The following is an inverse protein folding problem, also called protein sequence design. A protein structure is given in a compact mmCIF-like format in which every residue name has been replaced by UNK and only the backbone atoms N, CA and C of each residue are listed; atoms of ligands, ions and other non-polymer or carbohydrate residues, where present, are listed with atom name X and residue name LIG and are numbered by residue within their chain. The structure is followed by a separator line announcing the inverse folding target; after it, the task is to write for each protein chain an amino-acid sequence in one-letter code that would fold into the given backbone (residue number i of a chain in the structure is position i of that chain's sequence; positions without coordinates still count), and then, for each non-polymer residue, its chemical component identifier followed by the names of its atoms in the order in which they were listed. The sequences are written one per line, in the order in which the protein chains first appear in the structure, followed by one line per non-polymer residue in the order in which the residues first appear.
data_IF_219975806658
#
_entry.id   IF_219975806658
#
_cell.length_a   1.000
_cell.length_b   1.000
_cell.length_c   1.000
_cell.angle_alpha   90.00
_cell.angle_beta   90.00
_cell.angle_gamma   90.00
#
_symmetry.space_group_name_H-M   'P 1'
#
loop_
_entity.id
_entity.type
_entity.pdbx_description
1 polymer ?
#
# COMPACT_ATOMS: atom_id res chain seq x y z
N UNK A 1 4.13 9.02 -13.51
CA UNK A 1 2.52 9.42 -12.57
C UNK A 1 1.44 8.54 -13.07
N UNK A 2 0.79 9.92 -13.09
CA UNK A 2 -1.17 9.61 -13.98
C UNK A 2 -0.85 8.22 -15.16
N UNK A 3 -1.25 7.32 -14.86
CA UNK A 3 -1.18 6.23 -15.69
C UNK A 3 -0.57 5.22 -15.29
N UNK A 4 0.41 5.27 -14.70
CA UNK A 4 1.71 4.31 -14.77
C UNK A 4 0.74 3.08 -13.50
N UNK A 5 1.09 1.89 -14.17
CA UNK A 5 0.37 0.68 -14.12
C UNK A 5 1.52 0.10 -12.64
N UNK A 6 0.62 -0.61 -11.42
CA UNK A 6 1.57 -0.84 -10.55
C UNK A 6 0.56 -2.59 -10.03
N UNK A 7 1.48 -3.47 -10.20
CA UNK A 7 1.11 -4.98 -9.49
C UNK A 7 0.86 -4.88 -8.06
N UNK A 8 -0.19 -4.56 -7.73
CA UNK A 8 -0.55 -5.00 -6.51
C UNK A 8 -1.04 -6.13 -6.38
N UNK A 9 -1.10 -6.58 -5.13
CA UNK A 9 -1.30 -7.96 -5.00
C UNK A 9 -0.89 -9.13 -5.35
N UNK A 10 0.15 -9.22 -6.38
CA UNK A 10 0.33 -10.02 -6.80
C UNK A 10 1.66 -9.66 -7.79
N UNK A 11 2.85 -10.07 -7.07
CA UNK A 11 4.10 -9.63 -7.87
C UNK A 11 4.38 -10.19 -8.96
N UNK A 12 3.66 -11.42 -9.49
CA UNK A 12 3.61 -11.69 -10.98
C UNK A 12 2.77 -11.33 -11.89
N UNK A 13 2.07 -10.46 -11.23
CA UNK A 13 0.89 -9.47 -12.21
C UNK A 13 -0.46 -9.95 -12.02
N UNK A 14 -1.09 -10.06 -13.20
CA UNK A 14 -2.59 -10.29 -13.26
C UNK A 14 -3.85 -9.50 -12.56
N UNK A 15 -3.13 -8.31 -11.59
CA UNK A 15 -3.82 -7.51 -10.52
C UNK A 15 -3.90 -6.01 -10.68
N UNK A 16 -3.05 -5.60 -12.00
CA UNK A 16 -2.40 -4.38 -11.92
C UNK A 16 -3.26 -3.65 -12.26
N UNK A 17 -3.17 -2.36 -11.61
CA UNK A 17 -4.32 -1.28 -11.15
C UNK A 17 -3.46 0.36 -12.05
N UNK A 18 -3.50 0.96 -12.34
CA UNK A 18 -3.62 2.54 -13.39
C UNK A 18 -3.58 3.21 -11.83
N UNK A 19 -2.15 4.10 -11.45
CA UNK A 19 -2.60 5.37 -10.69
C UNK A 19 -2.71 6.07 -11.28
N UNK A 20 -3.53 7.06 -10.52
CA UNK A 20 -3.99 8.16 -11.01
C UNK A 20 -4.60 9.24 -9.89
N UNK A 21 -4.64 10.53 -10.05
CA UNK A 21 -4.86 11.36 -8.95
C UNK A 21 -5.95 11.57 -8.19
N UNK A 22 -7.21 10.98 -8.91
CA UNK A 22 -8.53 10.71 -8.18
C UNK A 22 -8.55 9.27 -8.17
N UNK A 23 -7.55 7.84 -7.74
CA UNK A 23 -7.57 7.21 -7.40
C UNK A 23 -8.26 6.77 -6.45
N UNK A 24 -9.53 6.12 -5.76
CA UNK A 24 -9.91 5.45 -4.76
C UNK A 24 -10.19 4.37 -4.29
N UNK A 25 -9.86 3.98 -3.17
CA UNK A 25 -10.13 2.66 -2.56
C UNK A 25 -10.89 1.61 -3.23
N UNK A 26 -12.00 2.13 -3.64
CA UNK A 26 -13.25 1.54 -3.81
C UNK A 26 -12.95 1.57 -5.72
N UNK A 27 -12.42 2.42 -6.25
CA UNK A 27 -12.28 2.21 -7.62
C UNK A 27 -10.98 0.61 -7.92
N UNK A 28 -9.89 1.38 -7.37
CA UNK A 28 -8.74 0.37 -7.13
C UNK A 28 -9.16 -1.18 -6.70
N UNK A 29 -10.11 -1.25 -5.91
CA UNK A 29 -10.85 -2.79 -5.18
C UNK A 29 -11.31 -3.71 -6.50
N UNK A 30 -12.17 -2.89 -7.06
CA UNK A 30 -13.24 -3.20 -8.42
C UNK A 30 -11.87 -3.64 -9.51
N UNK A 31 -11.17 -2.52 -9.94
CA UNK A 31 -9.97 -2.91 -10.87
C UNK A 31 -9.29 -4.43 -10.27
N UNK A 32 -8.64 -4.22 -9.22
CA UNK A 32 -7.79 -5.60 -9.06
C UNK A 32 -8.52 -6.70 -8.69
N UNK A 33 -9.70 -6.69 -8.16
CA UNK A 33 -10.32 -7.94 -7.31
C UNK A 33 -11.87 -8.56 -8.71
N UNK A 34 -12.23 -7.29 -9.48
CA UNK A 34 -13.33 -7.61 -10.10
C UNK A 34 -13.36 -8.05 -11.63
N UNK A 35 -11.91 -8.42 -12.10
CA UNK A 35 -11.42 -8.91 -12.93
C UNK A 35 -12.27 -9.67 -14.10
N UNK A 36 -13.05 -10.31 -13.54
CA UNK A 36 -14.15 -11.67 -13.91
C UNK A 36 -15.39 -10.80 -14.89
N UNK A 37 -15.48 -9.15 -14.47
CA UNK A 37 -16.59 -7.98 -15.18
C UNK A 37 -15.76 -7.35 -16.45
N UNK A 38 -15.25 -8.23 -17.33
CA UNK A 38 -14.06 -7.01 -18.47
C UNK A 38 -15.02 -6.00 -19.04
N UNK A 39 -16.54 -5.98 -19.11
CA UNK A 39 -16.81 -4.93 -19.68
C UNK A 39 -16.80 -3.50 -18.34
N UNK A 40 -16.57 -4.30 -17.32
CA UNK A 40 -16.79 -2.78 -15.82
C UNK A 40 -15.26 -2.47 -16.14
N UNK A 41 -14.36 -3.04 -16.04
CA UNK A 41 -12.69 -3.09 -16.02
C UNK A 41 -12.67 -2.13 -17.13
N UNK A 42 -12.65 -2.69 -18.37
CA UNK A 42 -12.01 -1.65 -19.50
C UNK A 42 -13.05 -0.50 -19.28
N UNK A 43 -14.48 -0.32 -19.08
CA UNK A 43 -14.79 1.68 -19.15
C UNK A 43 -14.04 2.18 -17.64
N UNK A 44 -13.73 1.61 -17.05
CA UNK A 44 -12.81 2.11 -15.32
C UNK A 44 -11.17 2.42 -16.03
N UNK A 45 -10.61 1.61 -16.59
CA UNK A 45 -9.40 1.92 -17.62
C UNK A 45 -9.51 3.07 -18.45
N UNK A 46 -10.56 2.70 -19.68
CA UNK A 46 -10.51 4.01 -20.49
C UNK A 46 -11.27 5.27 -19.59
N UNK A 47 -11.74 5.18 -18.92
CA UNK A 47 -12.04 6.42 -18.34
C UNK A 47 -10.70 6.96 -17.15
N UNK A 48 -10.29 6.47 -16.78
CA UNK A 48 -8.53 6.51 -16.07
C UNK A 48 -7.65 7.20 -17.44
N UNK A 49 -7.60 6.15 -18.51
CA UNK A 49 -6.55 6.78 -19.44
C UNK A 49 -7.02 8.15 -19.88
N UNK A 50 -8.51 8.36 -20.03
CA UNK A 50 -9.14 9.47 -20.43
C UNK A 50 -8.21 10.82 -20.10
N UNK A 51 -8.66 10.64 -18.49
CA UNK A 51 -8.32 11.62 -17.55
C UNK A 51 -6.83 12.05 -17.54
N UNK A 52 -5.77 10.62 -17.61
CA UNK A 52 -4.31 10.75 -17.43
C UNK A 52 -3.72 11.37 -18.70
N UNK A 53 -4.40 11.16 -20.11
CA UNK A 53 -4.21 12.18 -21.41
C UNK A 53 -4.85 13.48 -21.24
N UNK A 54 -5.94 14.30 -20.38
CA UNK A 54 -6.01 15.12 -20.13
C UNK A 54 -4.98 16.14 -19.56
N UNK A 55 -4.30 15.58 -18.68
CA UNK A 55 -3.45 15.84 -17.32
C UNK A 55 -2.21 15.83 -17.58
N UNK A 56 -1.68 15.08 -19.18
CA UNK A 56 -0.41 14.45 -19.40
C UNK A 56 0.43 16.29 -19.90
N UNK A 57 1.41 16.28 -19.36
CA UNK A 57 2.17 17.62 -19.64
C UNK A 57 3.71 17.23 -20.48
N UNK A 58 4.06 17.77 -21.25
CA UNK A 58 5.59 18.06 -21.27
C UNK A 58 6.45 18.68 -20.71
N UNK A 59 5.79 19.34 -19.98
CA UNK A 59 6.49 20.42 -18.99
C UNK A 59 6.28 20.04 -17.37
N UNK A 60 6.66 20.47 -16.46
CA UNK A 60 6.79 20.27 -15.28
C UNK A 60 6.02 21.48 -14.27
N UNK A 61 5.12 21.32 -13.53
CA UNK A 61 4.16 22.46 -12.70
C UNK A 61 4.83 22.45 -11.55
N UNK A 62 5.26 23.52 -10.89
CA UNK A 62 5.35 24.20 -9.38
C UNK A 62 4.12 24.79 -9.16
N UNK A 63 3.40 24.65 -8.42
CA UNK A 63 1.84 25.37 -7.98
C UNK A 63 2.53 26.46 -7.13
N UNK A 64 1.54 27.51 -6.32
CA UNK A 64 1.86 28.50 -5.58
C UNK A 64 2.24 28.13 -4.41
N UNK A 65 2.66 28.55 -3.62
CA UNK A 65 2.88 28.25 -2.20
C UNK A 65 3.92 27.50 -1.82
N UNK A 66 4.45 26.38 -2.77
CA UNK A 66 5.26 25.15 -2.80
C UNK A 66 6.59 25.60 -3.03
N UNK A 67 7.30 24.69 -1.83
CA UNK A 67 9.07 24.68 -1.74
C UNK A 67 9.52 23.55 -1.87
N UNK A 68 10.96 24.14 -2.61
CA UNK A 68 11.45 23.17 -2.97
C UNK A 68 13.08 23.47 -2.48
N UNK A 69 13.73 22.92 -1.21
CA UNK A 69 14.35 23.12 -0.83
C UNK A 69 15.73 21.86 -0.68
N UNK A 70 16.72 22.41 -0.73
CA UNK A 70 18.03 21.32 -1.02
C UNK A 70 18.45 20.34 -1.55
N UNK A 71 17.04 20.00 -2.66
CA UNK A 71 16.64 19.09 -3.51
C UNK A 71 17.72 18.32 -4.55
N UNK A 72 18.12 17.33 -4.58
CA UNK A 72 18.97 16.80 -5.81
C UNK A 72 18.35 16.71 -6.92
N UNK A 73 17.29 15.72 -7.72
CA UNK A 73 17.13 14.72 -8.91
C UNK A 73 15.57 15.75 -8.73
N UNK A 74 14.63 16.40 -9.38
CA UNK A 74 13.48 16.30 -9.57
C UNK A 74 13.28 16.16 -11.07
N UNK A 75 12.54 15.31 -11.68
CA UNK A 75 12.21 15.23 -13.19
C UNK A 75 11.05 14.72 -13.16
N UNK A 76 10.34 15.30 -14.46
CA UNK A 76 8.77 15.05 -14.59
C UNK A 76 7.82 14.74 -13.65
N UNK A 77 7.88 15.71 -12.54
CA UNK A 77 7.13 15.89 -11.44
C UNK A 77 5.77 17.18 -11.46
N UNK A 78 4.66 16.75 -11.34
CA UNK A 78 4.14 18.04 -10.94
C UNK A 78 3.61 17.74 -9.32
N UNK A 79 3.86 19.44 -9.30
CA UNK A 79 3.98 19.86 -7.67
C UNK A 79 2.78 20.55 -7.04
N UNK A 80 1.85 20.54 -6.71
CA UNK A 80 1.00 20.98 -5.92
C UNK A 80 0.91 22.18 -4.85
N UNK A 81 -0.23 23.21 -4.73
CA UNK A 81 -0.29 24.07 -3.86
C UNK A 81 0.46 23.61 -2.45
N UNK A 82 1.16 24.75 -1.98
CA UNK A 82 1.70 24.39 -0.87
C UNK A 82 2.35 23.50 0.00
N UNK A 83 2.96 22.46 -1.23
CA UNK A 83 3.97 21.54 -0.98
C UNK A 83 5.75 21.90 -0.43
N UNK A 84 5.71 21.22 0.16
CA UNK A 84 7.18 20.83 1.06
C UNK A 84 7.78 19.71 0.67
N UNK A 85 8.68 20.53 -0.10
CA UNK A 85 9.62 19.03 -0.69
C UNK A 85 11.02 19.51 -0.29
N UNK A 86 11.83 19.00 0.69
CA UNK A 86 12.54 19.34 1.73
C UNK A 86 14.02 18.02 1.30
N UNK A 87 15.41 18.34 1.17
CA UNK A 87 16.41 17.31 0.89
C UNK A 87 16.60 15.78 -0.02
N UNK A 88 15.64 15.83 -1.06
CA UNK A 88 15.15 14.98 -1.18
C UNK A 88 16.41 14.82 -2.49
N UNK A 89 16.48 13.28 -2.67
CA UNK A 89 17.26 12.31 -3.53
C UNK A 89 16.81 12.36 -5.02
N UNK A 90 15.85 12.36 -5.08
CA UNK A 90 15.28 11.89 -6.18
C UNK A 90 14.03 11.93 -6.39
N UNK A 91 13.02 12.64 -7.23
CA UNK A 91 11.95 12.32 -7.56
C UNK A 91 11.40 12.22 -8.94
N UNK A 92 10.85 11.28 -9.12
CA UNK A 92 10.63 10.63 -10.93
C UNK A 92 9.38 10.37 -11.68
N UNK A 93 9.01 10.74 -12.34
CA UNK A 93 7.28 10.37 -13.25
C UNK A 93 6.54 10.37 -12.05
N UNK A 94 6.23 11.85 -11.15
CA UNK A 94 5.43 11.82 -9.91
C UNK A 94 4.51 12.64 -10.20
N UNK A 95 3.56 12.65 -9.18
CA UNK A 95 1.91 13.84 -9.29
C UNK A 95 1.75 14.20 -7.77
N UNK A 96 2.55 15.19 -7.21
CA UNK A 96 2.12 15.36 -5.54
C UNK A 96 0.84 16.41 -5.88
N UNK A 97 -0.46 15.79 -5.60
CA UNK A 97 -1.52 16.41 -5.40
C UNK A 97 -1.85 17.52 -3.61
N UNK A 98 -1.29 17.89 -3.32
CA UNK A 98 -1.38 19.07 -2.28
C UNK A 98 -2.57 19.98 -2.83
N UNK A 99 -2.92 20.81 -1.26
CA UNK A 99 -3.60 21.93 -1.36
C UNK A 99 -3.07 22.48 0.03
N UNK A 100 -3.37 23.85 0.28
CA UNK A 100 -2.84 24.84 1.71
C UNK A 100 -3.39 24.52 2.85
N UNK A 101 -4.57 23.86 2.59
CA UNK A 101 -5.16 23.50 4.04
C UNK A 101 -4.57 22.12 4.52
N UNK A 102 -4.06 21.05 3.71
CA UNK A 102 -3.56 20.05 4.27
C UNK A 102 -2.39 19.82 3.42
N UNK A 103 -1.04 20.21 3.49
CA UNK A 103 -0.28 20.06 2.76
C UNK A 103 0.83 18.66 2.44
N UNK A 104 1.02 18.34 1.56
CA UNK A 104 2.03 17.27 1.32
C UNK A 104 3.44 17.64 1.87
N UNK A 105 4.10 16.82 2.82
CA UNK A 105 5.62 16.80 2.84
C UNK A 105 6.33 15.86 2.03
N UNK A 106 7.49 15.91 1.25
CA UNK A 106 8.61 15.16 1.20
C UNK A 106 9.95 15.62 1.69
N UNK A 107 10.34 14.50 2.31
CA UNK A 107 11.33 15.09 3.48
C UNK A 107 12.68 14.60 3.23
N UNK A 108 13.85 14.71 3.68
CA UNK A 108 15.10 14.27 3.51
C UNK A 108 15.26 12.46 3.03
N UNK A 109 16.24 12.62 2.50
CA UNK A 109 16.47 11.54 1.64
C UNK A 109 15.94 10.41 0.92
N UNK A 110 14.86 10.87 0.58
CA UNK A 110 13.64 10.51 -0.38
C UNK A 110 13.89 10.11 -1.53
N UNK A 111 13.82 8.96 -1.98
CA UNK A 111 13.75 8.32 -3.69
C UNK A 111 12.41 8.14 -4.10
N UNK A 112 11.71 8.38 -5.08
CA UNK A 112 10.37 8.23 -5.12
C UNK A 112 10.24 8.24 -6.74
N UNK A 113 9.83 6.84 -7.47
CA UNK A 113 9.53 6.73 -9.25
C UNK A 113 8.37 6.71 -9.02
N UNK A 114 8.19 6.84 -10.02
CA UNK A 114 6.19 6.66 -10.32
C UNK A 114 5.54 6.39 -9.83
N UNK A 115 4.99 7.68 -8.89
CA UNK A 115 4.41 7.89 -7.60
C UNK A 115 3.27 8.97 -8.04
N UNK A 116 2.25 8.81 -7.26
CA UNK A 116 1.10 10.09 -6.84
C UNK A 116 0.96 10.03 -5.36
N UNK A 117 1.47 11.10 -4.58
CA UNK A 117 1.05 11.35 -3.69
C UNK A 117 -0.58 12.72 -3.64
N UNK A 118 -1.13 12.31 -2.27
CA UNK A 118 -2.14 12.92 -2.03
C UNK A 118 -2.35 13.65 -0.70
N UNK A 119 -3.00 14.92 -0.40
CA UNK A 119 -3.02 15.62 0.66
C UNK A 119 -2.54 15.34 2.35
N UNK A 120 -2.08 15.69 2.34
CA UNK A 120 -2.02 15.73 3.83
C UNK A 120 -0.66 14.38 4.11
N UNK A 121 -0.47 13.63 3.12
CA UNK A 121 0.52 12.63 3.42
C UNK A 121 2.28 13.25 3.39
N UNK A 122 2.92 12.40 4.30
CA UNK A 122 4.45 12.83 4.37
C UNK A 122 4.96 11.67 4.31
N UNK A 123 6.22 11.54 3.92
CA UNK A 123 6.73 10.67 2.67
C UNK A 123 8.58 11.02 3.29
N UNK A 124 9.08 10.84 3.76
CA UNK A 124 10.73 11.32 4.73
C UNK A 124 11.69 10.06 5.28
N UNK A 125 12.75 10.57 5.63
CA UNK A 125 13.97 9.74 6.64
C UNK A 125 14.38 8.67 5.77
N UNK A 126 14.82 9.10 4.48
CA UNK A 126 15.12 7.88 3.44
C UNK A 126 14.05 6.90 3.14
N UNK A 127 12.97 7.33 3.09
CA UNK A 127 11.75 6.31 2.16
C UNK A 127 11.93 5.74 0.88
N UNK A 128 11.97 4.82 0.39
CA UNK A 128 12.24 4.27 -1.04
C UNK A 128 10.66 3.98 -1.50
N UNK A 129 10.33 4.63 -2.55
CA UNK A 129 9.14 4.36 -3.04
C UNK A 129 9.18 4.26 -4.60
N UNK A 130 8.81 3.24 -5.38
CA UNK A 130 8.82 2.72 -6.43
C UNK A 130 7.61 1.99 -7.28
N UNK A 131 6.35 3.10 -8.16
CA UNK A 131 5.34 2.44 -8.72
C UNK A 131 4.01 2.40 -7.98
N UNK A 132 4.18 3.83 -6.35
CA UNK A 132 3.24 3.69 -5.90
C UNK A 132 1.89 4.32 -5.58
N UNK A 133 0.79 4.48 -4.96
CA UNK A 133 0.56 5.77 -5.18
C UNK A 133 0.25 5.43 -3.06
N UNK A 134 -0.15 6.93 -2.77
CA UNK A 134 0.12 7.44 -1.58
C UNK A 134 -0.91 8.44 -1.21
N UNK A 135 -1.90 7.94 -0.64
CA UNK A 135 -2.99 8.38 -0.40
C UNK A 135 -3.09 9.17 0.91
N UNK A 136 -4.32 10.29 1.26
CA UNK A 136 -4.57 11.24 1.77
C UNK A 136 -3.92 10.95 3.73
N UNK A 137 -3.03 12.07 4.28
CA UNK A 137 -3.01 11.30 5.69
C UNK A 137 -1.87 10.05 5.84
N UNK A 138 -1.32 9.41 4.69
CA UNK A 138 -0.74 8.06 4.60
C UNK A 138 0.63 8.80 5.65
N UNK A 139 1.36 8.36 6.35
CA UNK A 139 2.89 8.67 6.83
C UNK A 139 3.76 7.69 6.02
N UNK A 140 4.47 7.76 5.25
CA UNK A 140 5.70 6.70 5.32
C UNK A 140 7.23 7.40 5.76
N UNK A 141 7.79 6.76 6.51
CA UNK A 141 9.10 7.02 7.14
C UNK A 141 9.88 6.20 7.49
N UNK A 142 11.33 6.68 8.21
CA UNK A 142 12.06 5.93 8.68
C UNK A 142 12.96 4.86 7.75
N UNK A 143 13.38 5.04 6.84
CA UNK A 143 13.80 4.31 5.93
C UNK A 143 12.72 2.76 5.21
N UNK A 144 11.72 3.55 5.96
CA UNK A 144 10.86 2.70 4.69
C UNK A 144 10.65 2.31 3.40
N UNK A 145 10.56 1.05 3.14
CA UNK A 145 10.59 0.62 1.47
C UNK A 145 8.95 0.15 0.71
N UNK A 146 8.86 0.98 -0.29
CA UNK A 146 7.41 0.02 -0.73
C UNK A 146 8.02 0.30 -2.59
N UNK A 147 7.46 -1.37 -2.97
CA UNK A 147 6.78 -1.66 -4.53
C UNK A 147 6.02 -1.78 -4.86
N UNK A 148 5.39 -1.27 -6.30
CA UNK A 148 3.87 -1.70 -6.42
C UNK A 148 3.06 -1.96 -5.82
N UNK A 149 2.68 -0.91 -4.79
CA UNK A 149 1.77 -1.02 -3.67
C UNK A 149 1.20 0.22 -3.60
N UNK A 150 -0.30 0.38 -2.99
CA UNK A 150 -1.08 1.14 -2.92
C UNK A 150 -1.74 1.56 -1.64
N UNK A 151 -1.38 2.63 -0.89
CA UNK A 151 -1.87 3.10 0.65
C UNK A 151 -2.95 4.13 0.12
N UNK A 152 -3.73 3.38 0.58
CA UNK A 152 -5.37 4.76 0.92
C UNK A 152 -5.63 5.58 2.30
N UNK A 153 -6.21 6.02 2.54
CA UNK A 153 -6.42 7.04 3.83
C UNK A 153 -5.89 6.77 4.78
N UNK A 154 -5.07 7.29 5.14
CA UNK A 154 -4.37 6.85 6.65
C UNK A 154 -4.04 5.74 6.98
N UNK A 155 -3.09 5.62 6.12
CA UNK A 155 -1.80 4.53 6.20
C UNK A 155 -0.67 4.86 7.00
N UNK A 156 0.21 3.66 7.48
CA UNK A 156 1.13 4.20 8.39
C UNK A 156 2.54 2.44 7.97
N UNK A 157 3.62 3.46 6.84
CA UNK A 157 4.63 2.23 6.98
C UNK A 157 6.04 2.95 7.31
N UNK A 158 6.59 2.63 8.62
CA UNK A 158 7.48 2.93 8.89
C UNK A 158 8.36 1.35 9.17
N UNK A 159 10.08 1.36 8.87
CA UNK A 159 10.93 0.29 8.94
C UNK A 159 10.77 -0.64 8.70
N UNK A 160 9.93 -0.72 7.60
CA UNK A 160 10.06 -2.31 7.06
C UNK A 160 9.99 -2.12 5.58
N UNK A 161 9.33 -3.19 4.91
CA UNK A 161 8.82 -3.17 3.66
C UNK A 161 8.27 -3.56 3.43
N UNK A 162 7.36 -2.81 1.96
CA UNK A 162 5.80 -3.80 1.22
C UNK A 162 6.35 -3.63 0.26
N UNK A 163 5.88 -4.99 -0.85
CA UNK A 163 5.98 -5.35 -2.33
C UNK A 163 4.75 -5.79 -2.77
N UNK A 164 3.89 -5.65 -3.95
CA UNK A 164 2.72 -5.78 -4.37
C UNK A 164 1.65 -5.57 -3.49
N UNK A 165 1.51 -4.62 -2.54
CA UNK A 165 0.34 -4.89 -1.78
C UNK A 165 -0.76 -3.41 -1.67
N UNK A 166 -2.14 -4.01 -1.39
CA UNK A 166 -3.59 -3.27 -1.51
C UNK A 166 -3.37 -3.09 -0.02
N UNK A 167 -2.87 -2.08 0.40
CA UNK A 167 -3.09 -1.20 1.71
C UNK A 167 -4.61 -0.25 1.36
N UNK A 168 -5.82 -1.09 2.06
CA UNK A 168 -6.99 -0.30 2.27
C UNK A 168 -6.32 0.60 3.46
N UNK A 169 -7.24 1.59 3.54
CA UNK A 169 -7.58 2.78 4.74
C UNK A 169 -6.98 2.25 6.39
N UNK A 170 -5.68 3.38 6.91
CA UNK A 170 -5.61 2.90 8.49
C UNK A 170 -4.66 1.14 8.00
N UNK A 171 -3.95 0.62 6.87
CA UNK A 171 -2.85 -0.19 7.26
C UNK A 171 -1.65 0.50 7.81
N UNK A 172 -1.23 0.27 9.02
CA UNK A 172 -0.14 0.22 9.52
C UNK A 172 0.79 -0.66 9.70
N UNK A 173 2.43 -0.49 9.93
CA UNK A 173 3.16 -1.10 10.20
C UNK A 173 4.11 0.14 11.03
N UNK A 174 4.43 0.02 12.27
CA UNK A 174 5.41 0.62 13.00
C UNK A 174 7.03 0.91 13.23
N UNK A 175 6.88 -0.79 13.37
CA UNK A 175 8.28 -1.58 13.78
C UNK A 175 8.84 -2.17 13.08
N UNK A 176 10.41 -2.02 13.09
CA UNK A 176 11.37 -3.49 12.33
C UNK A 176 11.18 -5.01 12.71
N UNK A 177 10.75 -5.68 12.29
CA UNK A 177 11.20 -5.30 10.84
C UNK A 177 10.08 -6.01 9.60
N UNK A 178 9.08 -5.57 9.45
CA UNK A 178 8.06 -6.01 9.19
C UNK A 178 8.27 -6.23 7.32
N UNK A 179 7.34 -7.11 6.77
CA UNK A 179 7.66 -7.44 5.40
C UNK A 179 5.89 -7.61 4.83
N UNK A 180 5.35 -6.82 4.31
CA UNK A 180 3.77 -6.89 3.68
C UNK A 180 4.52 -7.32 2.30
N UNK A 181 3.85 -8.34 1.78
CA UNK A 181 3.75 -9.07 0.09
C UNK A 181 2.75 -9.02 -0.40
N UNK A 182 2.34 -9.20 -1.19
CA UNK A 182 0.97 -9.69 -2.56
C UNK A 182 0.12 -10.24 -1.23
N UNK A 183 -0.59 -8.98 -1.44
CA UNK A 183 -1.80 -9.43 -0.23
C UNK A 183 -2.44 -7.58 -0.36
N UNK A 184 -3.59 -8.18 0.13
CA UNK A 184 -4.66 -7.33 0.59
C UNK A 184 -4.93 -6.97 1.83
N UNK A 185 -4.54 -5.92 2.70
CA UNK A 185 -4.91 -5.56 3.91
C UNK A 185 -5.68 -4.27 4.22
N UNK A 186 -6.21 -4.09 5.14
CA UNK A 186 -7.55 -3.17 5.74
C UNK A 186 -7.51 -2.94 6.38
N UNK A 187 -7.26 -1.85 6.75
CA UNK A 187 -7.17 -1.26 8.93
C UNK A 187 -6.76 -1.91 10.25
N UNK A 188 -5.36 -2.73 9.15
CA UNK A 188 -4.26 -3.87 9.67
C UNK A 188 -3.21 -3.20 10.83
N UNK A 189 -3.59 -3.50 11.92
CA UNK A 189 -2.27 -3.38 12.98
C UNK A 189 -1.18 -4.22 12.51
N UNK A 190 -0.16 -4.76 11.87
CA UNK A 190 1.32 -5.49 11.67
C UNK A 190 1.98 -5.17 12.91
N UNK A 191 1.81 -6.21 13.90
CA UNK A 191 3.33 -6.44 14.57
C UNK A 191 4.49 -6.81 14.62
N UNK A 192 5.38 -6.46 15.15
CA UNK A 192 7.03 -6.47 14.86
C UNK A 192 7.48 -7.86 14.22
N UNK A 193 8.05 -7.76 13.26
CA UNK A 193 8.36 -9.01 12.49
C UNK A 193 7.40 -9.76 11.63
N UNK A 194 6.40 -8.78 11.63
CA UNK A 194 5.03 -9.75 10.71
C UNK A 194 5.47 -10.14 9.36
N UNK A 195 5.19 -10.88 8.80
CA UNK A 195 6.10 -11.47 7.60
C UNK A 195 5.68 -12.09 6.68
N UNK A 196 5.27 -12.58 5.20
CA UNK A 196 4.67 -13.10 4.84
C UNK A 196 5.35 -13.79 3.24
N UNK A 197 5.11 -15.26 2.69
CA UNK A 197 5.88 -15.71 1.44
C UNK A 197 4.29 -16.12 0.63
N UNK A 198 4.50 -15.69 -0.40
CA UNK A 198 4.22 -16.48 -1.84
C UNK A 198 5.08 -17.24 -2.41
N UNK A 199 5.91 -16.88 -2.60
CA UNK A 199 6.65 -18.16 -3.36
C UNK A 199 6.56 -19.63 -2.46
N UNK A 200 5.99 -20.05 -3.30
CA UNK A 200 5.34 -21.69 -3.35
C UNK A 200 6.65 -22.33 -4.48
N UNK A 201 7.61 -23.27 -3.98
CA UNK A 201 8.76 -24.02 -4.76
C UNK A 201 9.11 -23.89 -6.05
N UNK A 202 7.73 -23.89 -6.89
CA UNK A 202 7.89 -24.54 -8.75
C UNK A 202 7.10 -23.38 -8.84
N UNK A 203 6.73 -22.39 -8.40
CA UNK A 203 5.28 -21.61 -9.03
C UNK A 203 5.71 -20.11 -9.02
N UNK A 204 6.87 -19.64 -8.38
CA UNK A 204 7.62 -18.17 -8.29
C UNK A 204 6.37 -17.38 -7.25
N UNK A 205 6.40 -16.00 -7.46
CA UNK A 205 5.69 -15.43 -6.65
C UNK A 205 4.10 -15.30 -6.98
N UNK A 206 3.51 -16.42 -7.34
CA UNK A 206 2.42 -16.13 -7.80
C UNK A 206 1.35 -15.76 -6.94
N UNK A 207 1.19 -16.20 -5.43
CA UNK A 207 0.76 -16.58 -4.19
C UNK A 207 -0.10 -14.69 -3.77
N UNK A 208 -0.99 -14.86 -3.59
CA UNK A 208 -1.59 -13.43 -2.44
C UNK A 208 -2.16 -14.07 -1.18
N UNK A 209 -2.14 -13.14 -0.23
CA UNK A 209 -2.99 -12.91 0.65
C UNK A 209 -3.91 -11.72 0.91
N UNK A 210 -5.50 -12.50 1.30
CA UNK A 210 -6.37 -11.79 1.75
C UNK A 210 -6.35 -11.09 3.31
N UNK A 211 -6.44 -10.30 3.97
CA UNK A 211 -6.15 -10.11 5.16
C UNK A 211 -7.66 -8.81 5.41
N UNK A 212 -8.43 -9.20 5.69
CA UNK A 212 -9.90 -8.21 6.27
C UNK A 212 -9.32 -7.55 7.44
N UNK A 213 -10.46 -6.39 7.16
CA UNK A 213 -10.88 -5.24 7.89
C UNK A 213 -10.38 -5.44 9.33
N UNK A 214 -9.46 -4.68 9.73
CA UNK A 214 -9.46 -4.07 11.51
C UNK A 214 -8.24 -6.05 12.50
N UNK A 215 -7.71 -6.93 11.27
CA UNK A 215 -7.11 -7.47 12.07
C UNK A 215 -5.68 -7.19 12.38
N UNK A 216 -4.99 -8.45 13.38
CA UNK A 216 -3.50 -7.73 13.45
C UNK A 216 -3.00 -9.15 13.59
N UNK A 217 -1.80 -8.70 13.43
CA UNK A 217 -0.70 -9.93 13.50
C UNK A 217 0.21 -9.27 14.98
N UNK A 218 0.32 -10.47 15.67
CA UNK A 218 1.04 -10.20 16.92
C UNK A 218 2.62 -10.16 16.39
N UNK A 219 3.64 -9.81 17.25
CA UNK A 219 4.94 -10.11 17.04
C UNK A 219 5.65 -11.28 16.07
N UNK A 220 6.34 -10.93 15.39
CA UNK A 220 6.81 -12.46 14.61
C UNK A 220 5.75 -13.58 13.84
N UNK A 221 4.57 -12.80 13.65
CA UNK A 221 3.88 -13.56 12.65
C UNK A 221 4.15 -14.04 11.59
N UNK A 222 4.28 -14.96 10.90
CA UNK A 222 3.86 -15.27 9.81
C UNK A 222 2.95 -16.23 9.14
N UNK A 223 3.17 -16.04 8.03
CA UNK A 223 1.87 -16.43 7.04
C UNK A 223 2.29 -16.89 5.64
N UNK A 224 2.13 -18.08 5.29
CA UNK A 224 2.51 -18.50 4.06
C UNK A 224 1.37 -18.59 2.88
N UNK A 225 1.25 -17.73 1.86
CA UNK A 225 0.33 -17.51 1.19
C UNK A 225 0.07 -18.65 -0.35
N UNK A 226 -1.27 -18.66 -0.83
CA UNK A 226 -2.48 -17.98 -0.64
C UNK A 226 -3.13 -18.30 1.19
N UNK A 227 -3.52 -17.26 1.52
CA UNK A 227 -4.36 -17.58 3.10
C UNK A 227 -5.42 -16.09 2.65
N UNK A 228 -6.23 -16.45 3.81
CA UNK A 228 -7.50 -15.79 4.04
C UNK A 228 -7.83 -15.33 5.71
N UNK A 229 -7.80 -14.42 5.95
CA UNK A 229 -7.96 -14.09 7.36
C UNK A 229 -8.72 -13.35 7.42
N UNK A 230 -10.15 -13.73 8.21
CA UNK A 230 -11.13 -13.40 8.00
C UNK A 230 -11.13 -12.05 8.99
N UNK A 231 -12.36 -10.62 8.48
CA UNK A 231 -12.30 -9.71 9.41
C UNK A 231 -12.00 -9.38 11.21
N UNK A 232 -10.89 -8.35 11.63
CA UNK A 232 -11.12 -8.74 13.11
C UNK A 232 -10.31 -10.05 13.55
N UNK A 233 -9.75 -10.39 13.09
CA UNK A 233 -9.11 -11.49 13.83
C UNK A 233 -7.21 -11.37 13.71
N UNK A 234 -7.38 -11.61 14.69
CA UNK A 234 -6.11 -11.98 15.28
C UNK A 234 -5.17 -13.19 14.98
N UNK A 235 -3.47 -12.48 14.40
CA UNK A 235 -3.01 -13.87 13.75
C UNK A 235 -1.99 -13.51 15.04
N UNK A 236 -1.54 -14.80 15.44
CA UNK A 236 -0.42 -15.10 16.01
C UNK A 236 0.16 -16.65 16.10
N UNK A 237 2.01 -16.47 15.76
CA UNK A 237 2.65 -17.51 15.63
C UNK A 237 3.14 -17.56 13.91
N UNK A 238 3.36 -19.00 13.75
CA UNK A 238 4.08 -19.21 12.08
C UNK A 238 2.97 -19.79 11.82
N UNK A 239 2.04 -19.43 10.78
CA UNK A 239 1.26 -20.62 9.73
C UNK A 239 2.18 -21.09 8.49
N UNK A 240 2.75 -22.50 7.98
CA UNK A 240 3.39 -22.60 7.01
C UNK A 240 2.11 -23.41 6.13
N UNK A 241 0.74 -23.15 6.58
CA UNK A 241 -0.74 -23.62 5.58
C UNK A 241 -1.73 -22.64 5.10
N UNK A 242 -2.39 -23.12 3.85
CA UNK A 242 -2.71 -21.79 3.54
C UNK A 242 -4.56 -21.78 4.37
N UNK A 243 -4.60 -21.04 5.58
CA UNK A 243 -5.74 -21.05 6.15
C UNK A 243 -6.13 -20.18 5.62
N UNK A 244 -8.07 -20.43 5.53
CA UNK A 244 -9.12 -19.58 5.61
C UNK A 244 -9.99 -20.05 6.41
N UNK A 245 -9.77 -18.04 7.07
CA UNK A 245 -10.98 -18.03 8.70
C UNK A 245 -12.20 -17.14 7.82
N UNK A 246 -12.22 -16.78 6.39
CA UNK A 246 -13.34 -15.89 7.07
C UNK A 246 -14.81 -16.28 7.01
N UNK A 247 -15.28 -17.81 7.25
CA UNK A 247 -16.27 -17.78 7.82
C UNK A 247 -16.30 -16.91 9.23
N UNK A 248 -15.05 -17.42 9.84
CA UNK A 248 -15.29 -17.18 11.85
C UNK A 248 -14.43 -15.70 11.27
N UNK A 249 -14.98 -14.71 11.78
CA UNK A 249 -14.25 -13.26 11.91
C UNK A 249 -14.46 -13.35 13.15
N UNK A 250 -13.37 -11.88 13.69
CA UNK A 250 -13.32 -12.06 15.41
C UNK A 250 -12.77 -13.21 15.76
N UNK A 251 -11.85 -13.66 15.22
CA UNK A 251 -11.12 -14.71 15.96
C UNK A 251 -10.01 -14.82 16.40
N UNK A 252 -9.07 -15.70 16.97
CA UNK A 252 -7.50 -15.59 17.13
C UNK A 252 -7.66 -16.83 16.34
N UNK A 253 -6.35 -16.77 15.45
CA UNK A 253 -5.30 -17.34 14.49
C UNK A 253 -3.83 -17.86 15.29
N UNK A 254 -4.10 -19.13 15.57
CA UNK A 254 -2.55 -19.27 16.91
C UNK A 254 -1.80 -20.62 16.18
N UNK A 255 -0.41 -20.33 16.22
CA UNK A 255 0.26 -21.29 15.88
C UNK A 255 0.23 -21.97 17.46
N UNK A 256 -0.19 -23.63 17.00
CA UNK A 256 0.26 -24.62 18.49
C UNK A 256 0.87 -25.94 17.75
N UNK A 257 2.28 -25.69 18.58
CA UNK A 257 2.81 -27.28 18.23
C UNK A 257 2.68 -27.38 16.30
N UNK A 258 3.47 -26.39 15.42
CA UNK A 258 2.98 -26.86 14.24
C UNK A 258 1.81 -26.48 13.49
N UNK A 259 0.81 -26.46 14.03
CA UNK A 259 -0.65 -26.46 13.63
C UNK A 259 -1.15 -25.04 13.79
N UNK A 260 -2.31 -24.91 12.72
CA UNK A 260 -2.65 -23.56 13.26
C UNK A 260 -4.68 -23.80 13.84
N UNK A 261 -4.63 -23.23 14.97
CA UNK A 261 -5.68 -23.81 15.71
C UNK A 261 -6.80 -22.05 15.66
N UNK A 262 -7.60 -22.29 15.16
CA UNK A 262 -8.57 -21.39 15.40
C UNK A 262 -9.63 -21.01 16.15
N UNK A 263 -9.48 -20.51 17.03
CA UNK A 263 -10.32 -19.75 18.30
C UNK A 263 -11.43 -18.77 17.91
N UNK A 264 -13.34 -18.97 17.91
CA UNK A 264 -13.71 -18.13 16.93
C UNK A 264 -14.01 -17.06 18.31
N UNK A 265 -14.54 -16.06 17.71
CA UNK A 265 -15.28 -15.20 18.25
C UNK A 265 -14.81 -14.06 19.72
N UNK A 266 -13.37 -14.73 19.81
CA UNK A 266 -12.98 -14.38 20.70
C UNK A 266 -12.40 -12.36 20.80
N UNK A 267 -12.01 -12.51 19.43
CA UNK A 267 -12.10 -10.41 19.52
C UNK A 267 -13.22 -9.95 19.61
N UNK A 268 -14.57 -10.32 19.99
CA UNK A 268 -15.46 -9.87 20.26
C UNK A 268 -15.54 -8.70 21.71
N UNK A 269 -14.84 -9.17 22.42
CA UNK A 269 -14.94 -8.78 23.50
C UNK A 269 -13.78 -7.31 23.68
N UNK A 270 -12.83 -7.47 22.37
CA UNK A 270 -11.45 -6.38 22.30
C UNK A 270 -11.33 -5.69 21.02
N UNK A 271 -12.57 -5.47 20.65
CA UNK A 271 -12.72 -4.74 19.22
C UNK A 271 -13.26 -3.38 19.73
N UNK A 272 -12.87 -2.12 19.73
CA UNK A 272 -13.18 -0.66 20.86
C UNK A 272 -11.87 0.09 20.71
#
# INVERSE_FOLDING_TARGET
GNGTEASVVNEAGGREIPIYDHLSAHTAYVLAFYRHRPKVIEKLQKMIADYTASVTSSVGLVAKGARIINCRIIKDVKIGPASVIEGVNRLENGSINSCPEDPVYIGPGVFAEDFIVCSGAKITDGTIICKCFVGQGTVLARQYSAENSVYFANCGGFHGEACAIFAGPYTVTHHKSTLLIAGLFSFLNAGSGTNQSNHMYKLGPVHQGVVERGSKTASDSYMLWPAKVGAFTVVMGRHYRNSDTSDLPFSYLIEHEDESVLVPGVNLRSVG
#
